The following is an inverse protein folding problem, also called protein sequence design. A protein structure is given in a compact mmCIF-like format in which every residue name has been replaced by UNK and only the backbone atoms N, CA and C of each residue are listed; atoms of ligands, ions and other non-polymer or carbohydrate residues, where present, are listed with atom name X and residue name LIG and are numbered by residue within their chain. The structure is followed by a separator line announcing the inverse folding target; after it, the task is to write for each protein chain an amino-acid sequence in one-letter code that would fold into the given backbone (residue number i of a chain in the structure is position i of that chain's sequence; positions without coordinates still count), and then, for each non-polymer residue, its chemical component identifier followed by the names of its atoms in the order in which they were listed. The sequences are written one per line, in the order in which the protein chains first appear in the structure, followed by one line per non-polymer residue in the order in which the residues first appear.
data_IF_944460994431
#
_entry.id   IF_944460994431
#
_cell.length_a   1.000
_cell.length_b   1.000
_cell.length_c   1.000
_cell.angle_alpha   90.00
_cell.angle_beta   90.00
_cell.angle_gamma   90.00
#
_symmetry.space_group_name_H-M   'P 1'
#
loop_
_entity.id
_entity.type
_entity.pdbx_description
1 polymer ?
#
# COMPACT_ATOMS: atom_id res chain seq x y z
N UNK A 1 16.38 37.53 16.17
CA UNK A 1 15.47 36.79 15.22
C UNK A 1 16.57 35.63 14.40
N UNK A 2 15.64 34.77 14.82
CA UNK A 2 16.37 33.20 13.93
C UNK A 2 14.97 32.99 13.18
N UNK A 3 15.23 32.91 12.08
CA UNK A 3 14.45 32.66 10.79
C UNK A 3 14.35 31.06 11.01
N UNK A 4 13.37 30.81 11.46
CA UNK A 4 13.06 29.15 11.54
C UNK A 4 12.73 29.05 10.14
N UNK A 5 13.10 28.54 9.14
CA UNK A 5 13.19 27.91 7.98
C UNK A 5 12.86 26.91 8.32
N UNK A 6 11.39 26.33 8.50
CA UNK A 6 10.63 25.22 8.68
C UNK A 6 10.35 24.75 7.65
N UNK A 7 11.09 24.25 6.56
CA UNK A 7 10.76 23.43 5.67
C UNK A 7 9.55 22.31 5.46
N UNK A 8 8.77 22.36 5.14
CA UNK A 8 7.80 21.03 5.51
C UNK A 8 8.11 19.95 4.18
N UNK A 9 9.00 19.33 5.11
CA UNK A 9 9.81 18.00 4.62
C UNK A 9 8.49 16.64 5.30
N UNK A 10 8.08 16.99 3.54
CA UNK A 10 7.18 15.29 3.09
C UNK A 10 7.87 13.95 2.85
N UNK A 11 7.21 13.64 4.10
CA UNK A 11 8.13 12.06 3.97
C UNK A 11 7.94 10.61 3.38
N UNK A 12 7.92 10.42 2.42
CA UNK A 12 7.42 9.18 1.60
C UNK A 12 7.90 8.24 1.13
N UNK A 13 7.44 6.82 1.29
CA UNK A 13 7.62 5.30 1.29
C UNK A 13 7.09 4.95 -0.08
N UNK A 14 8.02 4.20 -0.88
CA UNK A 14 7.29 3.19 -1.87
C UNK A 14 8.02 1.73 -1.72
N UNK A 15 6.84 1.53 -1.54
CA UNK A 15 7.03 -0.04 -1.49
C UNK A 15 6.69 -1.32 -2.42
N UNK A 16 7.72 -1.85 -2.22
CA UNK A 16 8.73 -2.86 -2.82
C UNK A 16 7.74 -4.39 -2.17
N UNK A 17 6.97 -5.07 -3.25
CA UNK A 17 6.45 -6.46 -2.75
C UNK A 17 6.39 -7.03 -4.05
N UNK A 18 6.42 -8.94 -3.56
CA UNK A 18 6.22 -9.65 -4.81
C UNK A 18 4.21 -10.03 -4.12
N UNK A 19 3.22 -9.36 -5.24
CA UNK A 19 2.32 -9.87 -5.73
C UNK A 19 1.62 -11.53 -5.83
N UNK A 20 1.12 -11.99 -5.17
CA UNK A 20 1.12 -13.24 -5.35
C UNK A 20 -0.51 -13.61 -5.94
N UNK A 21 -1.34 -14.63 -6.15
CA UNK A 21 -2.83 -15.05 -6.72
C UNK A 21 -3.31 -14.77 -5.03
N UNK A 22 -2.51 -14.92 -3.75
CA UNK A 22 -3.60 -14.87 -2.77
C UNK A 22 -3.70 -13.80 -2.57
N UNK A 23 -5.04 -12.93 -2.02
CA UNK A 23 -5.73 -11.72 -1.86
C UNK A 23 -4.82 -11.38 -0.06
N UNK A 24 -5.36 -12.66 0.68
CA UNK A 24 -4.87 -12.35 2.21
C UNK A 24 -3.19 -12.29 2.47
N UNK A 25 -2.30 -12.84 1.98
CA UNK A 25 -1.11 -12.90 1.46
C UNK A 25 -0.42 -11.39 1.31
N UNK A 26 -1.16 -11.29 0.07
CA UNK A 26 -0.94 -9.89 -0.42
C UNK A 26 -1.28 -8.44 0.49
N UNK A 27 -2.53 -8.80 0.94
CA UNK A 27 -2.53 -7.83 2.16
C UNK A 27 -1.69 -7.87 3.05
N UNK A 28 -1.49 -8.98 4.29
CA UNK A 28 -0.72 -9.30 4.94
C UNK A 28 0.99 -8.58 5.23
N UNK A 29 1.38 -8.79 3.70
CA UNK A 29 2.51 -8.39 3.22
C UNK A 29 2.59 -6.73 3.35
N UNK A 30 1.44 -6.32 2.38
CA UNK A 30 1.50 -5.07 2.36
C UNK A 30 0.83 -4.13 3.73
N UNK A 31 0.26 -4.91 4.65
CA UNK A 31 -0.08 -4.50 6.10
C UNK A 31 1.20 -4.32 6.90
N UNK A 32 1.96 -5.01 7.03
CA UNK A 32 3.45 -4.99 8.07
C UNK A 32 4.19 -3.89 6.65
N UNK A 33 4.39 -4.25 5.36
CA UNK A 33 5.22 -2.75 4.91
C UNK A 33 4.35 -1.83 5.19
N UNK A 34 3.68 -1.36 4.97
CA UNK A 34 2.77 -0.16 5.59
C UNK A 34 3.33 0.40 6.89
N UNK A 35 3.28 -0.80 7.93
CA UNK A 35 3.34 -0.68 9.41
C UNK A 35 4.76 0.33 9.45
N UNK A 36 5.63 -0.58 8.33
CA UNK A 36 7.24 -0.66 8.94
C UNK A 36 7.68 1.35 8.65
N UNK A 37 6.57 0.93 7.11
CA UNK A 37 7.37 2.42 6.96
C UNK A 37 6.25 3.78 7.51
N UNK A 38 5.55 3.47 8.32
CA UNK A 38 5.03 4.82 9.07
C UNK A 38 5.68 4.56 10.17
N UNK A 39 6.05 3.60 10.66
CA UNK A 39 7.31 3.78 11.83
C UNK A 39 8.46 4.39 11.91
N UNK A 40 8.55 4.32 10.41
CA UNK A 40 10.13 5.10 9.65
C UNK A 40 9.60 6.84 9.93
N UNK A 41 8.37 7.12 10.04
CA UNK A 41 7.82 8.54 9.41
C UNK A 41 7.31 8.88 8.28
N UNK A 42 7.06 7.62 7.60
CA UNK A 42 6.29 8.27 6.18
C UNK A 42 5.23 8.33 6.31
N UNK A 43 4.82 9.48 5.90
CA UNK A 43 3.40 10.42 5.81
C UNK A 43 2.54 10.37 4.70
N UNK A 44 3.34 9.63 3.86
CA UNK A 44 2.49 8.98 2.54
C UNK A 44 3.03 7.65 1.81
N UNK A 45 2.42 7.00 1.87
CA UNK A 45 2.83 5.37 1.52
C UNK A 45 2.32 5.01 0.00
N UNK A 46 3.25 4.84 -1.03
CA UNK A 46 2.78 4.24 -2.50
C UNK A 46 3.03 2.40 -2.60
N UNK A 47 1.64 1.92 -2.90
CA UNK A 47 2.09 0.48 -3.08
C UNK A 47 1.90 0.24 -4.75
N UNK A 48 2.46 -0.97 -5.19
CA UNK A 48 3.01 -1.66 -5.90
C UNK A 48 1.50 -1.62 -7.30
N UNK A 49 1.23 -1.69 -8.66
CA UNK A 49 0.28 -2.20 -9.03
C UNK A 49 0.11 -3.37 -9.14
N UNK A 50 -1.10 -3.68 -8.88
CA UNK A 50 -1.58 -5.08 -8.86
C UNK A 50 -1.11 -5.70 -7.01
N UNK A 51 -0.93 -4.65 -6.34
CA UNK A 51 -0.24 -5.18 -4.39
C UNK A 51 -1.45 -6.18 -4.12
N UNK A 52 -2.87 -5.93 -4.70
CA UNK A 52 -3.65 -6.77 -3.55
C UNK A 52 -3.82 -8.01 -4.74
N UNK A 53 -3.80 -8.16 -5.93
CA UNK A 53 -4.03 -9.44 -6.55
C UNK A 53 -3.03 -9.64 -7.75
N UNK A 54 -2.22 -10.52 -8.06
CA UNK A 54 -1.54 -10.94 -9.36
C UNK A 54 -2.72 -12.11 -9.39
N UNK A 55 -3.53 -12.00 -10.46
CA UNK A 55 -4.39 -13.25 -10.68
C UNK A 55 -3.67 -14.46 -11.59
N UNK A 56 -4.25 -15.63 -12.07
CA UNK A 56 -3.82 -16.24 -12.69
C UNK A 56 -4.37 -15.68 -14.40
N UNK A 57 -5.20 -15.24 -14.03
CA UNK A 57 -6.50 -15.04 -15.19
C UNK A 57 -6.77 -13.30 -14.91
N UNK A 58 -7.26 -12.71 -16.24
CA UNK A 58 -7.49 -11.17 -15.80
C UNK A 58 -8.82 -11.45 -14.89
N UNK A 59 -9.29 -12.57 -15.48
CA UNK A 59 -10.97 -12.15 -14.90
C UNK A 59 -11.06 -12.64 -13.27
N UNK A 60 -9.84 -12.85 -12.65
CA UNK A 60 -9.68 -12.93 -10.97
C UNK A 60 -9.88 -11.54 -10.48
N UNK A 61 -9.14 -10.54 -11.06
CA UNK A 61 -9.81 -9.29 -11.07
C UNK A 61 -11.39 -9.09 -10.34
N UNK A 62 -11.78 -8.92 -10.96
CA UNK A 62 -13.21 -9.13 -11.73
C UNK A 62 -13.69 -9.63 -10.94
N UNK A 63 -13.51 -10.98 -10.27
CA UNK A 63 -14.02 -12.04 -9.47
C UNK A 63 -14.01 -11.23 -7.84
N UNK A 64 -13.00 -10.59 -7.58
CA UNK A 64 -12.10 -10.32 -6.14
C UNK A 64 -12.87 -8.87 -6.29
N UNK A 65 -13.70 -8.19 -6.96
CA UNK A 65 -14.02 -7.26 -6.72
C UNK A 65 -14.97 -7.05 -5.67
N UNK A 66 -14.93 -5.49 -5.05
CA UNK A 66 -15.43 -5.36 -3.36
C UNK A 66 -16.55 -3.70 -4.02
N UNK A 67 -17.72 -4.03 -3.24
CA UNK A 67 -18.59 -2.74 -2.84
C UNK A 67 -17.63 -1.68 -2.27
N UNK A 68 -17.90 -0.57 -3.17
CA UNK A 68 -16.75 0.63 -2.26
C UNK A 68 -17.19 0.60 -1.27
N UNK A 69 -16.02 0.82 0.14
CA UNK A 69 -16.31 0.84 1.11
C UNK A 69 -16.56 -0.06 1.59
N UNK A 70 -16.49 -1.30 1.56
CA UNK A 70 -17.03 -2.26 1.62
C UNK A 70 -16.37 -3.79 2.19
N UNK A 71 -14.77 -3.48 1.48
CA UNK A 71 -13.66 -4.95 1.32
C UNK A 71 -12.75 -4.42 1.63
N UNK A 72 -11.81 -5.40 2.31
CA UNK A 72 -10.72 -5.46 2.55
C UNK A 72 -9.41 -4.91 1.86
N UNK A 73 -9.58 -4.53 0.23
CA UNK A 73 -8.59 -3.77 -0.38
C UNK A 73 -8.63 -2.52 -0.18
N UNK A 74 -9.48 -1.74 0.25
CA UNK A 74 -10.33 -0.12 0.34
C UNK A 74 -9.38 0.58 1.64
#
# INVERSE_FOLDING_TARGET
MTTDNSSSKLQVASIQMVSTPSLAENLNTASRLVQAASQQGAQLVVLPEYFCLMGLKDTDKVSAREPAGAGPIQ
#
